data_IF_071348034272
#
_entry.id   IF_071348034272
#
_cell.length_a   1.000
_cell.length_b   1.000
_cell.length_c   1.000
_cell.angle_alpha   90.00
_cell.angle_beta   90.00
_cell.angle_gamma   90.00
#
_symmetry.space_group_name_H-M   'P 1'
#
loop_
_entity.id
_entity.type
_entity.pdbx_description
1 polymer ?
#
# COMPACT_ATOMS: atom_id res chain seq x y z
N UNK A 1 3.76 -8.89 -16.66
CA UNK A 1 3.67 -10.12 -16.10
C UNK A 1 4.99 -11.12 -16.93
N UNK A 2 5.33 -11.81 -15.95
CA UNK A 2 6.72 -13.00 -16.07
C UNK A 2 5.36 -14.28 -16.40
N UNK A 3 6.27 -14.49 -17.74
CA UNK A 3 5.01 -16.24 -18.12
C UNK A 3 6.29 -17.18 -18.08
N UNK A 4 5.65 -18.41 -17.84
CA UNK A 4 6.25 -19.85 -17.92
C UNK A 4 7.92 -19.87 -17.39
N UNK A 5 7.84 -19.74 -15.97
CA UNK A 5 9.15 -19.75 -15.48
C UNK A 5 9.80 -21.21 -14.64
N UNK A 6 9.32 -22.52 -15.20
CA UNK A 6 9.31 -23.30 -14.93
C UNK A 6 10.59 -23.90 -15.06
N UNK A 7 11.66 -23.79 -15.89
CA UNK A 7 12.51 -23.81 -16.51
C UNK A 7 13.97 -22.90 -15.55
N UNK A 8 13.92 -22.83 -13.74
CA UNK A 8 14.55 -22.25 -12.88
C UNK A 8 15.00 -23.32 -12.07
N UNK A 9 16.17 -22.79 -11.48
CA UNK A 9 17.04 -23.79 -10.62
C UNK A 9 17.91 -24.59 -11.02
N UNK A 10 18.16 -24.16 -12.38
CA UNK A 10 18.99 -25.01 -13.00
C UNK A 10 18.64 -26.48 -13.47
N UNK A 11 16.65 -26.35 -13.45
CA UNK A 11 15.74 -27.58 -13.91
C UNK A 11 16.01 -27.60 -15.18
N UNK A 12 15.54 -29.30 -15.39
CA UNK A 12 15.49 -29.76 -16.85
C UNK A 12 16.20 -29.21 -18.21
N UNK A 13 16.06 -27.74 -18.73
CA UNK A 13 16.61 -27.55 -20.11
C UNK A 13 16.74 -25.84 -19.98
N UNK A 14 18.30 -25.48 -20.87
CA UNK A 14 18.60 -24.01 -20.95
C UNK A 14 18.05 -23.82 -22.38
N UNK A 15 16.74 -23.09 -22.32
CA UNK A 15 15.74 -22.60 -23.57
C UNK A 15 16.54 -21.10 -24.22
N UNK A 16 17.12 -20.65 -22.96
CA UNK A 16 17.81 -19.07 -23.78
C UNK A 16 19.01 -19.48 -24.32
N UNK A 17 19.87 -20.84 -24.15
CA UNK A 17 21.28 -20.77 -24.42
C UNK A 17 22.50 -19.83 -23.21
N UNK A 18 21.98 -20.07 -22.36
CA UNK A 18 22.44 -18.59 -21.08
C UNK A 18 23.85 -19.99 -20.77
N UNK A 19 24.97 -19.14 -20.60
CA UNK A 19 26.36 -19.88 -20.79
C UNK A 19 26.72 -20.74 -19.65
N UNK A 20 25.42 -20.70 -18.12
CA UNK A 20 25.31 -21.29 -17.40
C UNK A 20 24.40 -21.29 -16.32
N UNK A 21 23.86 -22.14 -16.06
CA UNK A 21 22.79 -22.69 -15.64
C UNK A 21 22.28 -23.09 -13.79
N UNK A 22 23.97 -23.44 -13.44
CA UNK A 22 24.69 -23.30 -11.95
C UNK A 22 24.17 -22.78 -11.26
N UNK A 23 24.06 -22.97 -9.58
CA UNK A 23 23.98 -22.04 -8.48
C UNK A 23 25.01 -20.83 -8.72
N UNK A 24 26.39 -21.28 -9.53
CA UNK A 24 27.77 -20.53 -9.26
C UNK A 24 27.30 -19.30 -10.56
N UNK A 25 26.14 -19.40 -11.43
CA UNK A 25 26.09 -18.40 -12.31
C UNK A 25 26.47 -16.73 -12.55
N UNK A 26 26.88 -16.43 -13.05
CA UNK A 26 27.31 -14.46 -13.09
C UNK A 26 25.84 -14.19 -13.49
N UNK A 27 25.61 -12.86 -12.31
CA UNK A 27 24.43 -12.49 -12.42
C UNK A 27 23.92 -11.77 -14.00
N UNK A 28 25.58 -11.16 -14.51
CA UNK A 28 25.33 -10.58 -16.00
C UNK A 28 25.74 -11.42 -17.04
N UNK A 29 25.46 -12.75 -16.92
CA UNK A 29 25.56 -13.87 -17.94
C UNK A 29 23.97 -13.47 -18.78
N UNK A 30 23.19 -13.40 -18.98
CA UNK A 30 21.83 -12.78 -20.12
C UNK A 30 22.38 -11.34 -20.39
N UNK A 31 23.48 -10.75 -20.28
CA UNK A 31 23.54 -8.97 -20.64
C UNK A 31 24.19 -9.58 -21.58
N UNK A 32 24.53 -11.20 -22.27
CA UNK A 32 25.79 -11.47 -23.18
C UNK A 32 24.73 -11.91 -24.31
N UNK A 33 23.44 -12.23 -24.09
CA UNK A 33 22.65 -12.40 -24.65
C UNK A 33 22.10 -11.67 -25.97
N UNK A 34 21.26 -12.20 -27.15
CA UNK A 34 21.33 -11.39 -28.40
C UNK A 34 19.52 -10.77 -27.92
N UNK A 35 18.94 -11.63 -28.72
CA UNK A 35 17.59 -11.70 -28.31
C UNK A 35 16.80 -12.60 -28.45
N UNK A 36 16.74 -13.63 -27.29
CA UNK A 36 16.23 -14.65 -27.06
C UNK A 36 14.70 -14.39 -27.54
N UNK A 37 13.99 -15.05 -27.85
CA UNK A 37 12.72 -14.79 -28.33
C UNK A 37 12.07 -14.12 -29.22
N UNK A 38 13.17 -13.00 -29.11
CA UNK A 38 12.47 -12.08 -30.16
C UNK A 38 12.34 -10.78 -29.39
N UNK A 39 11.52 -10.67 -28.75
CA UNK A 39 10.77 -9.79 -27.77
C UNK A 39 11.88 -8.42 -27.67
N UNK A 40 13.24 -8.29 -27.83
CA UNK A 40 14.19 -6.89 -27.31
C UNK A 40 14.08 -6.91 -25.82
N UNK A 41 14.30 -7.79 -25.30
CA UNK A 41 13.94 -7.99 -23.61
C UNK A 41 15.38 -7.59 -23.70
N UNK A 42 16.87 -7.81 -23.87
CA UNK A 42 18.01 -8.26 -23.45
C UNK A 42 18.76 -6.64 -24.17
N UNK A 43 18.11 -6.33 -25.26
CA UNK A 43 18.95 -5.38 -26.00
C UNK A 43 18.37 -3.95 -25.13
N UNK A 44 17.15 -4.01 -24.62
CA UNK A 44 16.33 -3.01 -24.05
C UNK A 44 17.14 -2.84 -22.97
N UNK A 45 17.48 -3.72 -21.80
CA UNK A 45 18.19 -3.83 -20.61
C UNK A 45 20.03 -3.31 -20.74
N UNK A 46 20.54 -4.08 -22.17
CA UNK A 46 21.70 -3.33 -22.21
C UNK A 46 21.53 -2.00 -22.40
N UNK A 47 20.64 -1.20 -23.31
CA UNK A 47 20.74 0.12 -23.90
C UNK A 47 20.48 1.20 -22.61
N UNK A 48 19.94 0.51 -21.36
CA UNK A 48 19.37 1.42 -19.72
C UNK A 48 20.49 1.09 -19.35
N UNK A 49 21.52 0.34 -19.10
CA UNK A 49 22.63 -0.31 -18.40
C UNK A 49 23.92 0.49 -18.82
N UNK A 50 23.40 1.27 -20.10
CA UNK A 50 24.38 2.88 -20.56
C UNK A 50 24.20 4.01 -19.87
N UNK A 51 23.33 4.30 -18.96
CA UNK A 51 23.08 4.80 -18.08
C UNK A 51 23.30 4.55 -16.93
N UNK A 52 24.55 5.41 -16.22
CA UNK A 52 25.22 5.12 -15.06
C UNK A 52 24.49 5.36 -13.61
N UNK A 53 22.85 6.58 -13.47
CA UNK A 53 22.42 6.49 -12.83
C UNK A 53 21.70 4.50 -12.77
N UNK A 54 20.83 4.10 -13.64
CA UNK A 54 20.39 2.93 -14.11
C UNK A 54 21.22 1.86 -13.28
N UNK A 55 22.47 1.84 -14.10
CA UNK A 55 23.26 0.63 -13.84
C UNK A 55 23.87 0.70 -12.12
N UNK A 56 23.74 1.68 -11.23
CA UNK A 56 23.72 1.94 -10.17
C UNK A 56 22.38 1.52 -9.40
N UNK A 57 20.98 1.85 -10.10
CA UNK A 57 20.01 1.09 -9.06
C UNK A 57 19.93 -0.06 -9.71
N UNK A 58 20.17 -0.48 -11.01
CA UNK A 58 20.09 -1.82 -11.02
C UNK A 58 21.48 -3.49 -10.45
N UNK A 59 22.17 -2.59 -9.99
CA UNK A 59 23.57 -3.43 -9.40
C UNK A 59 22.54 -3.25 -7.76
N UNK A 60 22.44 -1.82 -6.99
CA UNK A 60 21.65 -1.74 -5.60
C UNK A 60 20.36 -3.19 -5.57
N UNK A 61 19.02 -2.97 -6.88
CA UNK A 61 18.44 -3.84 -6.96
C UNK A 61 18.89 -5.14 -6.15
N UNK A 62 19.60 -5.76 -6.92
CA UNK A 62 20.60 -7.07 -6.67
C UNK A 62 20.50 -7.04 -5.28
N UNK A 63 21.96 -6.16 -4.62
CA UNK A 63 21.64 -5.96 -2.90
C UNK A 63 20.76 -6.12 -2.25
N UNK A 64 19.75 -5.28 -2.69
CA UNK A 64 18.67 -5.32 -1.64
C UNK A 64 17.81 -6.49 -1.45
N UNK A 65 17.50 -7.37 -3.22
CA UNK A 65 16.96 -8.43 -2.88
C UNK A 65 17.59 -9.44 -2.52
N UNK A 66 19.12 -9.60 -2.26
CA UNK A 66 20.20 -10.22 -1.30
C UNK A 66 19.59 -9.90 0.10
N UNK A 67 19.87 -9.13 0.50
CA UNK A 67 19.61 -8.73 1.89
C UNK A 67 17.47 -9.13 2.47
N UNK A 68 16.96 -9.12 1.10
CA UNK A 68 15.57 -9.84 1.52
C UNK A 68 15.27 -11.14 1.40
N UNK A 69 14.65 -10.49 0.33
CA UNK A 69 13.75 -12.07 -0.55
C UNK A 69 14.71 -13.02 -1.69
N UNK A 70 15.68 -12.62 -1.43
CA UNK A 70 16.58 -13.56 -2.12
C UNK A 70 17.45 -14.28 -1.50
N UNK A 71 17.49 -13.63 0.10
CA UNK A 71 18.07 -14.29 1.39
C UNK A 71 17.87 -15.69 1.20
N UNK A 72 18.52 -16.55 1.77
CA UNK A 72 18.73 -17.96 1.96
C UNK A 72 17.38 -18.74 2.68
N UNK A 73 17.27 -17.97 4.16
CA UNK A 73 16.02 -18.43 5.20
C UNK A 73 14.74 -17.39 4.36
N UNK A 74 14.82 -16.64 3.46
CA UNK A 74 13.16 -16.13 3.15
C UNK A 74 13.07 -17.38 1.48
N UNK A 75 13.85 -17.66 0.56
CA UNK A 75 13.68 -18.40 -0.19
C UNK A 75 13.41 -19.95 0.59
N UNK A 76 14.18 -20.60 1.49
CA UNK A 76 13.22 -21.76 2.22
C UNK A 76 11.90 -21.51 2.74
N UNK A 77 11.56 -20.53 3.31
CA UNK A 77 10.53 -20.23 3.83
C UNK A 77 9.46 -20.52 2.97
N UNK A 78 9.85 -19.32 1.85
CA UNK A 78 8.55 -19.60 0.47
C UNK A 78 8.41 -20.80 -0.05
N UNK A 79 9.68 -21.68 -0.45
CA UNK A 79 9.55 -23.80 -0.40
C UNK A 79 8.78 -23.78 0.24
N UNK A 80 8.77 -23.69 1.97
CA UNK A 80 8.41 -24.70 2.85
C UNK A 80 6.76 -24.02 2.93
N UNK A 81 6.49 -22.92 2.50
CA UNK A 81 5.40 -22.41 2.57
C UNK A 81 4.05 -22.87 1.28
N UNK A 82 4.77 -22.89 -0.15
CA UNK A 82 4.18 -23.24 -0.94
C UNK A 82 4.32 -24.87 -0.71
N UNK A 83 5.75 -25.54 -0.38
CA UNK A 83 5.21 -26.90 -0.43
C UNK A 83 4.62 -27.72 0.94
N UNK A 84 4.32 -27.15 1.38
CA UNK A 84 3.29 -27.14 2.55
C UNK A 84 1.63 -27.12 2.64
N UNK A 85 1.27 -26.53 1.40
CA UNK A 85 -0.02 -26.40 0.79
C UNK A 85 0.00 -27.92 -0.10
N UNK A 86 1.21 -28.14 -0.35
CA UNK A 86 0.83 -29.00 -1.68
C UNK A 86 1.63 -30.24 -1.38
N UNK A 87 1.81 -30.75 -0.32
CA UNK A 87 2.45 -32.22 0.52
C UNK A 87 1.38 -33.02 0.49
N UNK A 88 -0.23 -32.71 1.29
CA UNK A 88 -1.15 -33.36 1.43
C UNK A 88 -1.75 -34.06 0.43
N UNK A 89 -1.80 -33.04 -0.62
CA UNK A 89 -2.57 -33.84 -2.08
C UNK A 89 -1.37 -34.65 -3.31
N UNK A 90 0.03 -34.93 -2.84
CA UNK A 90 0.94 -34.95 -3.85
C UNK A 90 1.01 -36.58 -3.92
N UNK A 91 0.80 -37.51 -2.48
CA UNK A 91 0.48 -38.72 -2.92
C UNK A 91 -0.49 -39.47 -4.02
N UNK A 92 -1.89 -38.28 -3.92
CA UNK A 92 -3.43 -38.75 -4.59
C UNK A 92 -2.69 -38.28 -6.18
N UNK A 93 -1.78 -37.04 -6.66
CA UNK A 93 -1.92 -36.20 -7.21
C UNK A 93 -0.44 -37.51 -8.42
N UNK A 94 0.37 -38.24 -7.48
CA UNK A 94 0.74 -39.26 -8.01
C UNK A 94 0.29 -40.43 -8.24
N UNK A 95 -0.61 -40.89 -7.64
CA UNK A 95 -0.99 -42.67 -8.02
C UNK A 95 -2.37 -42.00 -9.00
N UNK A 96 -3.13 -40.73 -9.35
CA UNK A 96 -4.22 -40.39 -10.14
C UNK A 96 -3.12 -39.88 -11.92
N UNK A 97 -2.04 -39.65 -11.96
CA UNK A 97 -1.82 -39.23 -13.37
C UNK A 97 -0.45 -40.28 -13.54
N UNK A 98 0.16 -40.69 -12.82
CA UNK A 98 1.41 -41.43 -12.85
C UNK A 98 2.56 -40.78 -13.04
N UNK A 99 3.40 -41.20 -13.61
CA UNK A 99 5.06 -40.35 -13.99
C UNK A 99 5.85 -39.91 -12.91
N UNK A 100 5.53 -40.29 -11.95
CA UNK A 100 6.36 -39.67 -10.84
C UNK A 100 5.87 -40.90 -9.46
N UNK A 101 6.90 -40.53 -7.81
CA UNK A 101 6.14 -41.03 -7.04
C UNK A 101 6.33 -39.60 -6.22
N UNK A 102 6.01 -39.64 -4.65
CA UNK A 102 5.89 -38.87 -3.72
C UNK A 102 7.25 -38.37 -3.04
N UNK A 103 7.70 -39.90 -2.47
CA UNK A 103 9.68 -39.24 -2.63
C UNK A 103 10.25 -38.73 -3.56
N UNK A 104 9.85 -39.33 -5.32
CA UNK A 104 10.60 -38.34 -5.84
C UNK A 104 9.96 -37.12 -6.26
N UNK A 105 9.01 -36.48 -5.57
CA UNK A 105 8.76 -34.87 -5.85
C UNK A 105 9.53 -34.54 -4.46
N UNK A 106 9.46 -35.32 -3.15
CA UNK A 106 10.45 -34.86 -2.53
C UNK A 106 11.80 -34.89 -2.16
N UNK A 107 12.64 -35.69 -3.63
CA UNK A 107 13.82 -35.52 -3.74
C UNK A 107 13.91 -34.17 -4.51
N UNK A 108 13.26 -34.03 -5.48
CA UNK A 108 13.01 -32.71 -6.30
C UNK A 108 13.13 -31.29 -5.39
N UNK A 109 12.12 -31.34 -4.14
CA UNK A 109 12.19 -30.43 -3.66
C UNK A 109 13.24 -30.13 -2.56
N UNK A 110 14.08 -31.02 -2.28
CA UNK A 110 15.55 -30.97 -2.04
C UNK A 110 16.11 -30.56 -3.20
N UNK A 111 16.72 -30.92 -4.25
CA UNK A 111 17.37 -30.52 -5.17
C UNK A 111 17.60 -28.85 -5.31
N UNK A 112 16.31 -28.45 -5.14
CA UNK A 112 15.47 -27.05 -5.34
C UNK A 112 16.34 -26.13 -3.90
N UNK A 113 16.09 -26.97 -3.00
CA UNK A 113 16.74 -26.19 -1.33
C UNK A 113 17.91 -25.94 -1.74
N UNK A 114 18.68 -27.13 -2.12
CA UNK A 114 19.88 -27.10 -2.48
C UNK A 114 20.53 -26.03 -3.32
N UNK A 115 20.05 -25.89 -4.35
CA UNK A 115 20.31 -24.60 -5.78
C UNK A 115 19.96 -23.69 -5.30
N UNK A 116 19.29 -23.08 -3.80
CA UNK A 116 18.74 -22.46 -3.34
C UNK A 116 19.54 -21.90 -2.69
N UNK A 117 19.98 -22.56 -1.66
CA UNK A 117 21.29 -22.96 -0.48
C UNK A 117 22.86 -22.34 -1.20
N UNK A 118 23.19 -23.07 -2.02
CA UNK A 118 24.42 -22.96 -3.29
C UNK A 118 23.95 -21.29 -3.78
N UNK A 119 23.20 -20.62 -4.57
CA UNK A 119 23.28 -19.32 -5.13
C UNK A 119 22.79 -18.42 -4.20
N UNK A 120 22.03 -18.37 -3.12
CA UNK A 120 21.93 -17.34 -1.91
C UNK A 120 22.67 -17.29 -1.09
N UNK A 121 23.51 -17.62 -1.10
CA UNK A 121 25.06 -17.87 0.13
C UNK A 121 25.70 -16.51 -0.66
N UNK A 122 27.08 -16.38 -0.44
CA UNK A 122 27.92 -15.10 -1.22
C UNK A 122 28.16 -15.37 -2.76
N UNK A 123 27.72 -16.66 -3.40
CA UNK A 123 27.34 -16.52 -4.68
C UNK A 123 26.71 -15.50 -5.46
N UNK A 124 25.87 -14.90 -5.11
CA UNK A 124 25.17 -13.54 -5.41
C UNK A 124 26.26 -12.37 -5.25
N UNK A 125 26.63 -12.28 -4.25
CA UNK A 125 27.51 -11.15 -3.91
C UNK A 125 28.86 -11.38 -4.14
N UNK A 126 29.41 -12.07 -4.83
CA UNK A 126 30.76 -12.90 -5.43
C UNK A 126 30.32 -12.19 -7.12
N UNK A 127 29.58 -12.73 -7.68
CA UNK A 127 28.62 -12.89 -8.95
C UNK A 127 28.42 -11.71 -9.05
N UNK A 128 28.86 -10.63 -8.37
CA UNK A 128 28.03 -9.00 -8.74
C UNK A 128 29.55 -8.17 -8.64
N UNK A 129 30.53 -8.96 -7.60
CA UNK A 129 31.56 -8.14 -7.83
C UNK A 129 32.54 -8.30 -8.98
N UNK A 130 32.18 -9.90 -9.52
CA UNK A 130 32.80 -9.81 -10.86
C UNK A 130 32.03 -9.79 -11.71
N UNK A 131 31.44 -9.47 -11.54
CA UNK A 131 30.49 -8.77 -13.58
C UNK A 131 30.48 -7.42 -13.28
N UNK A 132 31.14 -6.80 -12.71
CA UNK A 132 31.09 -4.86 -12.72
C UNK A 132 31.98 -4.63 -12.12
N UNK A 133 33.27 -5.41 -11.44
CA UNK A 133 34.30 -4.90 -10.75
C UNK A 133 34.13 -4.07 -9.17
N UNK A 134 33.13 -4.81 -8.39
CA UNK A 134 32.73 -3.79 -7.23
C UNK A 134 32.99 -4.29 -6.23
N UNK A 135 33.12 -3.62 -5.09
CA UNK A 135 33.40 -4.83 -3.77
C UNK A 135 32.37 -4.29 -2.97
N UNK A 136 32.14 -5.66 -2.48
CA UNK A 136 31.47 -5.87 -1.40
C UNK A 136 31.01 -5.10 0.18
N UNK A 137 30.48 -4.87 0.85
CA UNK A 137 30.41 -4.17 2.10
C UNK A 137 29.66 -3.98 3.04
N UNK A 138 29.83 -3.86 4.50
CA UNK A 138 28.49 -3.82 5.10
C UNK A 138 27.78 -2.72 5.82
N UNK A 139 26.51 -2.53 5.15
CA UNK A 139 26.15 -1.52 5.39
C UNK A 139 25.44 -1.85 6.97
N UNK A 140 24.95 -0.99 8.30
CA UNK A 140 24.42 -0.97 9.28
C UNK A 140 23.35 0.08 9.32
N UNK A 141 22.07 0.00 9.53
CA UNK A 141 21.32 0.85 9.69
C UNK A 141 20.51 0.78 10.95
N UNK A 142 20.62 2.07 11.21
CA UNK A 142 19.99 2.06 13.49
C UNK A 142 18.55 3.03 13.16
N UNK A 143 17.57 2.87 13.48
CA UNK A 143 16.35 3.76 13.01
C UNK A 143 16.62 3.90 15.24
N UNK A 144 16.66 5.18 15.07
CA UNK A 144 16.55 6.11 16.54
C UNK A 144 15.03 6.58 17.20
N UNK A 145 14.15 6.11 17.37
CA UNK A 145 12.82 6.43 17.44
C UNK A 145 11.48 6.13 16.87
N UNK A 146 10.94 6.22 16.01
CA UNK A 146 9.36 6.14 15.63
C UNK A 146 9.26 6.20 14.42
N UNK A 147 10.17 6.22 13.43
CA UNK A 147 10.33 5.75 11.74
C UNK A 147 10.24 4.33 11.40
N UNK A 148 10.54 4.51 9.96
CA UNK A 148 10.89 3.39 9.16
C UNK A 148 12.22 3.80 8.00
N UNK A 149 12.81 3.16 7.97
CA UNK A 149 13.77 3.68 6.48
C UNK A 149 13.69 2.83 5.20
N UNK A 150 13.07 3.13 4.19
CA UNK A 150 13.06 2.70 3.05
C UNK A 150 14.54 2.53 2.15
N UNK A 151 14.54 1.05 1.27
CA UNK A 151 15.78 1.18 0.84
C UNK A 151 15.14 0.45 -0.43
N UNK A 152 15.73 1.18 -1.72
CA UNK A 152 15.44 0.78 -2.95
C UNK A 152 14.54 0.07 -3.01
N UNK A 153 13.20 0.05 -2.48
CA UNK A 153 12.16 -0.73 -3.16
C UNK A 153 11.66 -2.27 -1.97
N UNK A 154 12.41 -2.27 -1.43
CA UNK A 154 12.36 -3.63 -0.46
C UNK A 154 11.49 -3.43 0.86
N UNK A 155 11.01 -4.25 1.73
CA UNK A 155 10.64 -4.46 3.07
C UNK A 155 11.45 -3.12 3.89
N UNK A 156 10.58 -1.66 4.38
CA UNK A 156 10.98 -0.61 5.06
C UNK A 156 12.00 -1.43 6.43
N UNK A 157 12.98 -0.87 6.62
CA UNK A 157 13.33 -1.44 8.06
C UNK A 157 13.29 -0.71 8.80
N UNK A 158 12.26 -1.39 10.17
CA UNK A 158 11.75 -0.65 11.53
C UNK A 158 12.68 -0.39 12.57
N UNK A 159 11.91 0.11 13.54
CA UNK A 159 12.48 0.27 14.61
C UNK A 159 12.79 -1.15 15.62
N UNK A 160 12.23 -2.55 14.83
CA UNK A 160 12.41 -3.61 15.28
C UNK A 160 13.59 -4.79 14.81
N UNK A 161 13.87 -4.23 13.59
CA UNK A 161 14.97 -4.67 13.11
C UNK A 161 16.31 -4.21 13.18
N UNK A 162 16.14 -3.09 14.21
CA UNK A 162 17.74 -2.00 14.63
C UNK A 162 18.17 -2.76 15.37
N UNK A 163 19.70 -2.83 15.32
CA UNK A 163 20.30 -2.62 13.80
C UNK A 163 20.13 -3.57 13.13
N UNK A 164 19.84 -2.86 11.62
CA UNK A 164 19.69 -3.52 10.62
C UNK A 164 21.09 -3.72 9.65
N UNK A 165 21.44 -5.44 9.17
CA UNK A 165 22.47 -5.10 8.80
C UNK A 165 22.18 -5.74 7.26
N UNK A 166 23.30 -5.02 6.04
CA UNK A 166 23.10 -5.86 4.84
C UNK A 166 24.43 -5.08 4.15
N UNK A 167 24.45 -6.09 2.89
CA UNK A 167 25.55 -5.59 2.30
C UNK A 167 25.19 -5.42 0.72
N UNK A 168 25.91 -4.12 0.47
CA UNK A 168 26.35 -3.54 -0.70
C UNK A 168 27.19 -3.20 -1.10
N UNK A 169 27.63 -2.27 -2.46
CA UNK A 169 28.94 -1.98 -2.88
C UNK A 169 29.68 -0.94 -2.58
N UNK A 170 30.61 -0.48 -2.65
CA UNK A 170 31.32 0.26 -2.34
C UNK A 170 31.13 1.15 -3.76
N UNK A 171 31.27 2.83 -3.76
CA UNK A 171 31.37 3.74 -4.92
C UNK A 171 29.89 3.44 -5.54
N UNK A 172 28.95 2.86 -5.30
CA UNK A 172 27.80 3.02 -5.31
C UNK A 172 26.72 3.57 -5.32
N UNK A 173 25.91 4.78 -5.48
CA UNK A 173 25.21 5.71 -5.38
C UNK A 173 23.90 4.59 -4.71
N UNK A 174 23.92 4.69 -3.10
CA UNK A 174 22.82 4.37 -2.60
C UNK A 174 21.55 5.41 -2.20
N UNK A 175 20.22 5.08 -2.03
CA UNK A 175 19.39 6.38 -1.81
C UNK A 175 18.44 5.25 -0.70
N UNK A 176 18.53 6.02 0.34
CA UNK A 176 17.81 5.99 1.69
C UNK A 176 16.87 7.10 1.50
N UNK A 177 15.42 5.95 2.26
CA UNK A 177 14.42 7.29 2.36
C UNK A 177 13.76 6.70 3.92
N UNK A 178 13.81 8.16 4.84
CA UNK A 178 13.25 8.08 6.15
C UNK A 178 11.92 8.25 5.98
N UNK A 179 10.93 7.48 5.74
CA UNK A 179 9.59 7.03 5.68
C UNK A 179 8.97 7.69 7.37
N UNK A 180 8.06 8.60 7.04
CA UNK A 180 7.59 8.76 8.59
C UNK A 180 6.06 8.66 8.84
N UNK A 181 5.97 7.66 9.48
CA UNK A 181 5.21 6.89 9.92
C UNK A 181 4.07 7.60 10.95
N UNK A 182 5.21 8.27 12.27
CA UNK A 182 4.91 8.46 13.25
C UNK A 182 5.90 9.62 13.87
N UNK A 183 5.46 10.93 14.46
CA UNK A 183 6.70 11.58 14.33
C UNK A 183 7.27 12.42 13.50
N UNK A 184 8.42 12.75 13.90
CA UNK A 184 9.46 13.46 13.19
C UNK A 184 10.42 13.25 12.34
N UNK A 185 10.89 13.12 11.44
CA UNK A 185 12.63 12.97 10.89
C UNK A 185 13.24 14.44 11.39
N UNK A 186 14.48 13.60 12.16
CA UNK A 186 15.06 15.00 12.87
C UNK A 186 16.64 15.17 11.85
N UNK A 187 16.99 14.07 11.19
CA UNK A 187 18.32 13.68 10.67
C UNK A 187 19.03 12.53 10.55
N UNK A 188 19.65 12.24 9.80
CA UNK A 188 21.15 11.45 9.29
C UNK A 188 22.14 11.47 10.28
N UNK A 189 22.52 10.68 10.61
CA UNK A 189 23.74 10.54 11.62
C UNK A 189 24.66 9.44 11.20
N UNK A 190 26.12 9.67 10.52
CA UNK A 190 27.44 8.82 10.82
C UNK A 190 27.68 8.15 11.69
N UNK A 191 27.61 7.11 12.64
CA UNK A 191 28.48 6.50 13.68
C UNK A 191 29.67 5.85 13.60
N UNK A 192 29.91 5.44 12.69
CA UNK A 192 30.73 4.56 12.15
C UNK A 192 31.01 4.74 10.46
N UNK A 193 32.64 4.47 9.89
CA UNK A 193 32.39 4.36 8.27
C UNK A 193 33.16 6.10 7.90
N UNK A 194 33.47 6.16 6.95
CA UNK A 194 34.41 7.11 6.04
C UNK A 194 32.89 7.68 4.57
N UNK A 195 31.73 8.15 5.47
CA UNK A 195 30.72 8.75 4.73
C UNK A 195 30.07 10.03 4.69
N UNK A 196 29.70 10.67 3.30
CA UNK A 196 29.61 12.01 3.35
C UNK A 196 27.78 11.97 3.31
N UNK A 197 27.30 13.28 4.37
CA UNK A 197 26.01 13.18 4.50
C UNK A 197 26.06 14.45 3.93
N UNK A 198 25.59 15.23 2.77
CA UNK A 198 25.69 16.83 2.44
C UNK A 198 24.74 17.70 3.30
N UNK A 199 23.25 16.94 3.51
CA UNK A 199 22.08 17.40 4.06
C UNK A 199 21.52 16.58 5.26
N UNK A 200 21.81 16.30 5.86
CA UNK A 200 21.62 15.12 7.53
C UNK A 200 19.78 15.34 7.37
N UNK A 201 19.34 16.69 7.37
CA UNK A 201 17.89 17.04 7.68
C UNK A 201 16.89 17.09 6.27
N UNK A 202 17.96 16.30 5.23
CA UNK A 202 16.52 15.74 4.16
C UNK A 202 16.32 14.16 4.35
N UNK A 203 15.14 13.67 4.43
CA UNK A 203 14.64 12.42 4.18
C UNK A 203 14.98 11.50 3.12
N UNK A 204 15.39 12.26 2.22
CA UNK A 204 15.82 11.33 1.03
C UNK A 204 17.42 11.56 1.41
N UNK A 205 18.02 10.55 1.71
CA UNK A 205 19.41 10.57 1.29
C UNK A 205 20.31 9.88 0.41
N UNK A 206 21.33 10.25 -0.53
CA UNK A 206 21.80 9.24 -1.59
C UNK A 206 23.38 9.77 -0.72
N UNK A 207 23.79 8.05 -0.80
CA UNK A 207 25.53 7.87 0.27
C UNK A 207 26.30 7.24 -0.68
N UNK A 208 26.89 6.82 -0.89
CA UNK A 208 27.96 6.30 -1.54
C UNK A 208 29.30 5.98 -0.42
N UNK A 209 29.58 4.25 -0.43
CA UNK A 209 30.57 4.00 1.00
C UNK A 209 32.01 3.47 -0.01
N UNK A 210 32.77 3.97 0.99
CA UNK A 210 34.19 3.43 0.80
C UNK A 210 34.23 2.49 1.88
N UNK A 211 33.64 1.58 2.49
CA UNK A 211 33.97 0.88 3.52
C UNK A 211 32.63 0.25 3.94
N UNK A 212 32.86 -0.32 5.58
CA UNK A 212 32.04 -0.53 6.06
C UNK A 212 31.61 0.98 6.86
N UNK A 213 30.08 0.94 7.41
CA UNK A 213 29.26 2.14 7.57
C UNK A 213 27.86 1.81 8.42
N UNK A 214 28.02 2.61 9.48
CA UNK A 214 26.66 2.26 10.61
C UNK A 214 26.48 4.05 10.34
N UNK A 215 25.11 4.05 9.49
CA UNK A 215 24.35 5.46 9.41
C UNK A 215 23.03 5.07 10.68
N UNK A 216 22.32 6.34 11.29
CA UNK A 216 21.07 6.18 12.31
C UNK A 216 20.27 7.04 11.67
N UNK A 217 18.97 6.77 11.54
CA UNK A 217 18.31 8.08 11.16
C UNK A 217 17.47 8.06 12.37
N UNK A 218 17.69 9.71 12.84
CA UNK A 218 16.64 9.71 14.42
C UNK A 218 15.52 10.41 13.66
N UNK A 219 14.74 9.69 14.57
CA UNK A 219 13.26 10.44 14.69
C UNK A 219 13.10 10.87 15.89
N UNK A 220 12.18 11.56 16.23
CA UNK A 220 11.45 11.79 17.49
C UNK A 220 10.34 11.46 17.54
N UNK A 221 9.76 10.85 18.59
CA UNK A 221 8.31 10.76 19.12
C UNK A 221 7.75 11.89 20.03
N UNK A 222 7.62 12.57 20.57
CA UNK A 222 7.82 13.72 21.23
C UNK A 222 7.39 14.86 20.40
N UNK A 223 6.62 14.70 20.06
CA UNK A 223 5.63 16.19 19.08
C UNK A 223 5.01 16.79 19.94
N UNK A 224 5.11 18.05 20.86
CA UNK A 224 3.69 18.58 21.10
C UNK A 224 3.09 18.56 21.11
N UNK A 225 2.45 17.94 21.72
CA UNK A 225 -0.05 17.90 21.15
C UNK A 225 0.06 19.28 20.86
N UNK A 226 -0.63 19.40 19.60
CA UNK A 226 -1.02 20.58 19.03
C UNK A 226 -2.77 20.93 19.54
N UNK A 227 -3.14 21.72 19.54
CA UNK A 227 -4.62 21.86 19.45
C UNK A 227 -5.11 22.06 18.39
N UNK A 228 -5.97 21.27 17.95
CA UNK A 228 -6.72 20.92 16.88
C UNK A 228 -8.14 21.65 16.83
N UNK A 229 -8.47 22.18 15.85
CA UNK A 229 -10.26 22.70 15.92
C UNK A 229 -10.99 21.56 14.68
N UNK A 230 -11.87 20.89 15.20
CA UNK A 230 -12.65 20.27 13.98
C UNK A 230 -14.04 21.25 13.91
N UNK A 231 -14.93 21.34 12.85
CA UNK A 231 -16.26 22.27 12.84
C UNK A 231 -16.56 20.89 11.48
N UNK A 232 -17.73 21.15 11.58
CA UNK A 232 -18.44 20.44 10.11
C UNK A 232 -19.42 21.40 10.11
N UNK A 233 -19.70 20.99 8.64
CA UNK A 233 -20.44 22.62 7.43
C UNK A 233 -21.11 21.79 6.59
N UNK A 234 -22.56 22.55 6.32
CA UNK A 234 -23.14 23.28 7.32
C UNK A 234 -23.43 21.86 8.76
N UNK A 235 -23.88 23.00 10.03
CA UNK A 235 -24.04 22.63 11.50
C UNK A 235 -25.03 21.49 11.34
N UNK A 236 -24.53 20.55 12.01
CA UNK A 236 -25.27 18.76 12.29
C UNK A 236 -25.50 18.42 11.10
N UNK A 237 -24.66 18.33 9.63
CA UNK A 237 -24.30 17.85 8.93
C UNK A 237 -23.98 16.38 8.62
N UNK A 238 -22.88 16.06 9.82
CA UNK A 238 -22.53 14.70 10.19
C UNK A 238 -21.52 14.96 11.13
N UNK A 239 -20.91 14.39 11.25
CA UNK A 239 -19.52 13.76 12.34
C UNK A 239 -18.24 13.91 11.52
N UNK A 240 -16.99 13.79 12.62
CA UNK A 240 -15.73 14.17 11.78
C UNK A 240 -15.16 12.73 13.34
N UNK A 241 -14.59 11.63 12.56
CA UNK A 241 -13.94 10.76 13.75
C UNK A 241 -12.47 10.93 13.26
N UNK A 242 -11.55 11.26 14.63
CA UNK A 242 -10.19 11.42 14.68
C UNK A 242 -9.77 9.63 15.29
N UNK A 243 -9.02 9.32 14.68
CA UNK A 243 -8.90 7.70 15.01
C UNK A 243 -10.05 6.76 15.34
N UNK A 244 -10.78 6.62 14.69
CA UNK A 244 -12.36 6.47 15.18
C UNK A 244 -12.98 6.96 16.35
N UNK A 245 -12.71 8.04 16.89
CA UNK A 245 -13.16 8.44 17.95
C UNK A 245 -14.10 9.69 17.54
N UNK A 246 -15.24 10.09 18.12
CA UNK A 246 -15.76 10.81 17.72
C UNK A 246 -15.24 12.60 17.99
N UNK A 247 -15.15 13.84 17.14
CA UNK A 247 -14.52 14.49 17.90
C UNK A 247 -15.39 16.05 18.36
N UNK A 248 -16.88 15.61 17.78
CA UNK A 248 -18.20 16.34 18.38
C UNK A 248 -18.41 16.86 19.81
N UNK A 249 -19.44 17.65 19.88
CA UNK A 249 -20.11 18.42 19.29
C UNK A 249 -18.96 19.73 18.53
N UNK A 250 -19.74 20.37 17.69
CA UNK A 250 -18.93 21.17 16.55
C UNK A 250 -19.23 22.22 16.72
N UNK A 251 -18.21 23.74 16.42
CA UNK A 251 -16.77 23.14 16.37
C UNK A 251 -16.25 22.95 17.58
N UNK A 252 -15.80 21.66 17.81
CA UNK A 252 -14.63 21.42 19.10
C UNK A 252 -12.82 21.73 19.04
N UNK A 253 -12.69 22.02 19.71
CA UNK A 253 -11.17 21.88 19.63
C UNK A 253 -10.54 20.81 20.91
N UNK A 254 -9.89 20.35 20.42
CA UNK A 254 -9.25 18.38 20.92
C UNK A 254 -7.43 19.33 21.16
N UNK A 255 -6.81 18.50 22.21
CA UNK A 255 -5.42 18.40 22.30
C UNK A 255 -5.14 17.11 21.48
N UNK A 256 -4.39 17.19 20.31
CA UNK A 256 -4.36 15.85 19.35
C UNK A 256 -2.74 15.53 19.43
N UNK A 257 -2.29 14.27 19.97
CA UNK A 257 -0.46 14.07 20.09
C UNK A 257 -0.30 14.91 18.60
N UNK A 258 1.03 15.07 18.22
CA UNK A 258 1.82 15.12 16.98
C UNK A 258 1.83 13.91 16.49
N UNK A 259 1.70 14.00 14.74
CA UNK A 259 1.79 12.53 14.11
C UNK A 259 1.01 12.77 13.35
N UNK A 260 0.87 10.88 12.67
CA UNK A 260 0.17 10.61 11.73
C UNK A 260 -1.88 10.57 12.04
N UNK A 261 -2.57 10.56 12.06
CA UNK A 261 -3.77 10.79 12.37
C UNK A 261 -4.82 9.72 11.27
N UNK A 262 -5.95 9.65 11.29
CA UNK A 262 -6.71 9.08 10.34
C UNK A 262 -7.78 10.17 10.99
N UNK A 263 -8.50 10.19 9.71
CA UNK A 263 -9.76 10.67 9.93
C UNK A 263 -10.93 10.69 8.97
N UNK A 264 -12.08 10.59 9.13
CA UNK A 264 -13.45 10.08 8.40
C UNK A 264 -14.28 11.06 8.85
N UNK A 265 -14.95 11.11 7.81
CA UNK A 265 -16.23 11.89 7.54
C UNK A 265 -17.52 10.96 7.34
N UNK A 266 -18.62 11.40 8.22
CA UNK A 266 -19.36 10.32 8.68
C UNK A 266 -21.05 11.00 8.29
N UNK A 267 -21.67 11.16 7.77
CA UNK A 267 -22.60 11.83 6.89
C UNK A 267 -24.14 11.63 7.86
N UNK A 268 -24.81 12.85 8.09
CA UNK A 268 -26.07 12.74 8.69
C UNK A 268 -27.07 12.26 7.49
N UNK A 269 -28.51 11.98 8.07
CA UNK A 269 -29.42 12.14 6.82
C UNK A 269 -29.51 13.47 5.81
N UNK A 270 -29.45 12.94 5.20
CA UNK A 270 -29.79 14.54 4.04
C UNK A 270 -28.43 15.47 4.11
N UNK A 271 -27.59 14.67 4.06
CA UNK A 271 -26.05 15.28 3.61
C UNK A 271 -25.63 14.35 2.99
N UNK A 272 -24.32 14.79 1.96
CA UNK A 272 -23.60 13.80 1.67
C UNK A 272 -22.20 14.99 1.66
N UNK A 273 -21.20 13.74 2.31
CA UNK A 273 -19.63 14.51 2.18
C UNK A 273 -19.37 14.67 0.57
N UNK A 274 -18.77 16.33 1.15
CA UNK A 274 -18.42 17.30 -0.64
C UNK A 274 -16.54 17.06 -0.48
N UNK A 275 -15.95 17.58 0.94
CA UNK A 275 -14.74 17.54 0.74
C UNK A 275 -14.21 17.95 2.06
N UNK A 276 -12.66 17.35 2.51
CA UNK A 276 -12.21 18.66 3.81
C UNK A 276 -11.20 19.79 3.35
N UNK A 277 -11.70 20.65 4.37
CA UNK A 277 -10.92 22.05 3.96
C UNK A 277 -10.25 21.99 5.88
N UNK A 278 -8.95 22.76 5.48
CA UNK A 278 -7.32 22.74 6.45
C UNK A 278 -6.69 23.83 6.80
N UNK A 279 -6.19 24.15 7.62
CA UNK A 279 -5.18 25.50 7.41
C UNK A 279 -3.95 25.37 7.28
N UNK A 280 -3.50 24.12 7.64
CA UNK A 280 -2.02 23.80 7.66
C UNK A 280 -1.66 22.53 7.12
N UNK A 281 -2.53 21.29 7.79
CA UNK A 281 -2.25 20.23 7.32
C UNK A 281 -2.86 19.74 5.47
N UNK A 282 -2.06 18.61 5.07
CA UNK A 282 -2.23 18.31 3.69
C UNK A 282 -2.81 16.94 4.12
N UNK A 283 -4.16 16.31 3.57
CA UNK A 283 -5.06 15.29 3.64
C UNK A 283 -4.54 14.31 2.31
N UNK A 284 -4.31 12.89 2.64
CA UNK A 284 -4.12 11.71 1.52
C UNK A 284 -5.33 11.19 1.88
N UNK A 285 -5.32 10.54 0.81
CA UNK A 285 -5.08 10.34 -0.75
C UNK A 285 -4.96 11.99 -1.59
N UNK A 286 -6.02 12.53 -0.98
CA UNK A 286 -6.36 14.09 -1.50
C UNK A 286 -7.79 13.97 -0.99
N UNK A 287 -8.11 15.66 -0.47
CA UNK A 287 -9.29 16.70 0.26
C UNK A 287 -10.99 15.47 -0.21
N UNK A 288 -10.64 15.24 -1.16
CA UNK A 288 -12.31 14.82 -1.74
C UNK A 288 -12.71 13.15 -1.40
N UNK A 289 -11.81 12.33 -0.84
CA UNK A 289 -11.74 11.04 0.40
C UNK A 289 -12.36 10.75 1.37
N UNK A 290 -13.53 10.60 1.83
CA UNK A 290 -14.05 10.91 3.33
C UNK A 290 -13.55 10.02 4.34
N UNK A 291 -12.66 9.30 3.77
CA UNK A 291 -12.13 8.73 4.75
C UNK A 291 -10.34 8.85 4.31
N UNK A 292 -9.09 9.50 5.24
CA UNK A 292 -7.99 10.28 4.84
C UNK A 292 -7.22 9.99 6.04
N UNK A 293 -6.21 10.71 5.86
CA UNK A 293 -4.69 10.78 6.86
C UNK A 293 -4.24 12.05 6.80
N UNK A 294 -4.01 12.83 8.21
CA UNK A 294 -3.22 14.01 8.19
C UNK A 294 -1.66 13.91 9.08
N UNK A 295 -1.12 14.87 9.30
CA UNK A 295 0.12 14.96 10.04
C UNK A 295 0.11 16.16 10.27
N UNK A 296 -0.11 15.79 12.02
CA UNK A 296 -0.32 16.89 12.57
C UNK A 296 1.30 17.72 13.54
N UNK A 297 1.54 18.90 12.89
CA UNK A 297 2.63 19.26 13.08
C UNK A 297 2.81 20.41 14.07
N UNK A 298 1.43 21.26 13.63
CA UNK A 298 1.22 22.93 14.50
C UNK A 298 -0.44 22.66 14.67
N UNK A 299 -0.69 23.47 15.15
CA UNK A 299 -2.09 24.13 15.31
C UNK A 299 -3.10 24.29 14.08
N UNK A 300 -3.92 23.63 13.78
CA UNK A 300 -4.75 23.50 12.69
C UNK A 300 -6.10 24.18 12.66
N UNK A 301 -7.42 23.82 11.71
CA UNK A 301 -8.51 23.89 11.84
C UNK A 301 -9.09 22.81 10.38
N UNK A 302 -9.67 21.69 10.97
CA UNK A 302 -10.47 20.54 10.19
C UNK A 302 -11.30 21.14 9.69
N UNK A 303 -12.10 21.07 8.79
CA UNK A 303 -13.62 21.23 8.68
C UNK A 303 -13.68 20.39 7.38
N UNK A 304 -15.16 19.19 7.79
CA UNK A 304 -15.72 18.45 6.73
C UNK A 304 -17.05 19.52 6.28
N UNK A 305 -16.83 19.57 5.16
CA UNK A 305 -18.28 20.33 4.20
C UNK A 305 -18.74 19.47 3.68
N UNK A 306 -20.17 18.84 3.82
CA UNK A 306 -20.93 18.48 3.14
C UNK A 306 -22.15 19.35 2.46
N UNK A 307 -22.60 18.68 1.70
CA UNK A 307 -23.58 19.09 0.54
C UNK A 307 -24.97 18.76 1.17
N UNK A 308 -26.01 19.29 1.16
CA UNK A 308 -27.69 19.01 1.64
C UNK A 308 -27.97 18.72 0.40
N UNK A 309 -28.74 17.69 0.81
CA UNK A 309 -30.05 16.50 -0.87
C UNK A 309 -31.20 17.68 0.15
N UNK A 310 -31.61 18.45 -1.10
CA UNK A 310 -33.01 19.17 -0.81
C UNK A 310 -34.25 18.13 -0.23
N UNK A 311 -34.82 18.50 0.30
CA UNK A 311 -35.82 17.44 1.20
C UNK A 311 -37.21 18.40 1.56
N UNK A 312 -38.30 17.41 1.59
CA UNK A 312 -39.54 18.45 1.40
C UNK A 312 -40.52 17.74 2.67
N UNK A 313 -40.90 17.68 3.42
CA UNK A 313 -41.97 17.66 4.42
C UNK A 313 -43.40 17.87 3.49
N UNK A 314 -43.88 16.78 2.98
CA UNK A 314 -45.31 16.34 2.44
C UNK A 314 -46.38 16.21 3.41
N UNK A 315 -47.77 16.48 3.26
CA UNK A 315 -48.68 15.72 3.75
C UNK A 315 -49.33 15.49 2.89
N UNK A 316 -49.91 13.93 3.06
CA UNK A 316 -51.03 13.24 1.99
C UNK A 316 -52.36 13.38 2.06
N UNK A 317 -53.07 13.51 1.51
CA UNK A 317 -54.89 13.13 2.12
C UNK A 317 -55.60 12.56 1.16
N UNK A 318 -56.86 11.99 1.31
CA UNK A 318 -57.51 11.53 0.20
C UNK A 318 -59.02 12.18 0.74
N UNK A 319 -59.41 12.90 -0.15
CA UNK A 319 -60.88 13.58 0.03
C UNK A 319 -62.09 13.03 -1.33
N UNK A 320 -63.45 12.66 -0.61
CA UNK A 320 -63.52 12.66 0.49
C UNK A 320 -62.93 11.07 1.33
N UNK A 321 -62.82 11.25 2.91
CA UNK A 321 -62.44 9.96 2.99
C UNK A 321 -63.21 9.50 3.28
N UNK A 322 -61.86 7.89 2.87
CA UNK A 322 -62.03 6.95 2.80
C UNK A 322 -62.47 6.30 1.10
N UNK A 323 -62.35 7.34 0.44
CA UNK A 323 -62.71 7.17 -1.17
C UNK A 323 -61.48 6.63 -1.43
N UNK A 324 -60.27 6.44 -1.34
CA UNK A 324 -59.37 5.51 -2.06
C UNK A 324 -58.06 5.43 -1.29
N UNK A 325 -56.86 4.65 -1.42
CA UNK A 325 -55.69 4.63 -1.08
C UNK A 325 -54.47 5.26 -1.94
N UNK A 326 -53.68 5.35 -1.87
CA UNK A 326 -52.87 6.08 -2.62
C UNK A 326 -51.32 4.89 -2.75
N UNK A 327 -50.83 4.76 -4.01
CA UNK A 327 -49.37 3.73 -3.37
C UNK A 327 -48.07 5.38 -3.61
N UNK A 328 -47.28 5.11 -2.84
CA UNK A 328 -45.98 6.48 -3.35
C UNK A 328 -44.91 5.62 -3.80
N UNK A 329 -44.68 6.09 -4.64
CA UNK A 329 -43.12 4.86 -5.43
C UNK A 329 -43.40 3.90 -5.30
N UNK A 330 -45.13 2.72 -5.70
CA UNK A 330 -45.42 1.57 -5.39
C UNK A 330 -45.94 0.80 -4.10
N UNK A 331 -45.02 2.12 -3.29
CA UNK A 331 -45.61 1.50 -1.78
C UNK A 331 -46.80 1.59 -1.12
N UNK A 332 -47.73 0.93 -0.66
CA UNK A 332 -49.40 1.68 -0.26
C UNK A 332 -48.65 2.65 1.23
N UNK A 333 -49.38 3.85 1.35
CA UNK A 333 -49.63 4.76 2.40
C UNK A 333 -50.40 4.28 3.50
N UNK A 334 -49.71 3.99 4.89
CA UNK A 334 -50.66 3.14 5.95
C UNK A 334 -51.83 4.26 6.19
N UNK A 335 -51.78 5.05 6.33
CA UNK A 335 -52.64 6.09 6.39
C UNK A 335 -52.91 7.55 6.00
N UNK A 336 -54.10 7.98 6.33
CA UNK A 336 -54.64 9.39 5.64
C UNK A 336 -54.68 10.24 7.02
N UNK A 337 -54.21 11.48 7.15
CA UNK A 337 -53.42 12.27 6.39
C UNK A 337 -52.34 11.63 6.54
N UNK A 338 -51.58 11.03 5.32
CA UNK A 338 -50.18 10.95 5.81
C UNK A 338 -49.40 11.67 5.74
N UNK A 339 -48.23 11.80 6.62
CA UNK A 339 -47.14 12.84 6.68
C UNK A 339 -45.84 12.45 6.92
N UNK A 340 -45.26 12.59 6.12
CA UNK A 340 -43.69 12.37 6.01
C UNK A 340 -42.04 13.33 5.07
N UNK A 341 -41.00 13.18 5.00
CA UNK A 341 -40.24 13.53 4.09
C UNK A 341 -40.12 13.10 3.24
N UNK A 342 -39.64 13.78 2.21
CA UNK A 342 -39.12 13.47 0.56
C UNK A 342 -38.24 13.77 0.35
N UNK A 343 -37.24 13.08 -0.76
CA UNK A 343 -36.19 13.87 -1.12
C UNK A 343 -36.85 14.75 -2.18
N UNK A 344 -36.01 15.84 -2.59
CA UNK A 344 -36.64 16.73 -3.58
C UNK A 344 -35.94 16.68 -4.77
N UNK A 345 -36.35 17.44 -5.76
CA UNK A 345 -35.57 17.36 -7.28
C UNK A 345 -35.79 16.14 -8.03
N UNK A 346 -36.67 15.01 -7.26
CA UNK A 346 -36.17 13.95 -8.19
C UNK A 346 -38.42 13.56 -8.07
N UNK A 347 -38.74 12.81 -9.48
CA UNK A 347 -39.94 12.94 -9.79
C UNK A 347 -40.59 11.55 -8.81
N UNK A 348 -41.60 12.04 -8.02
CA UNK A 348 -42.51 10.96 -6.88
C UNK A 348 -43.15 10.49 -7.67
N UNK A 349 -43.73 9.42 -7.75
CA UNK A 349 -44.97 8.51 -8.31
C UNK A 349 -45.95 8.00 -7.11
N UNK A 350 -47.26 9.10 -7.60
CA UNK A 350 -48.34 8.91 -6.66
C UNK A 350 -49.39 8.08 -7.42
N UNK A 351 -49.57 7.02 -7.28
CA UNK A 351 -50.85 5.70 -8.37
C UNK A 351 -51.86 5.96 -6.76
N UNK A 352 -53.45 6.44 -7.22
CA UNK A 352 -54.40 6.27 -7.18
C UNK A 352 -55.07 4.90 -6.84
N UNK A 353 -55.73 4.15 -5.90
CA UNK A 353 -56.32 3.14 -6.01
C UNK A 353 -58.10 3.32 -5.47
N UNK A 354 -59.22 3.49 -6.43
CA UNK A 354 -60.38 3.77 -5.65
C UNK A 354 -60.84 2.95 -4.87
N UNK A 355 -61.66 2.81 -3.63
CA UNK A 355 -61.98 1.91 -2.62
C UNK A 355 -63.18 1.37 -3.30
N UNK A 356 -63.88 1.79 -4.20
CA UNK A 356 -65.00 0.81 -4.90
C UNK A 356 -65.46 1.06 -6.46
N UNK A 357 -66.71 0.79 -7.24
CA UNK A 357 -67.22 1.38 -8.24
C UNK A 357 -67.30 2.40 -8.47
N UNK A 358 -67.67 3.27 -7.08
CA UNK A 358 -68.83 4.30 -7.33
C UNK A 358 -67.70 5.82 -6.88
N UNK A 359 -66.43 5.63 -6.20
CA UNK A 359 -65.36 6.19 -6.79
C UNK A 359 -64.09 6.29 -7.75
N UNK A 360 -63.95 7.55 -8.27
CA UNK A 360 -63.17 7.69 -9.03
C UNK A 360 -62.49 8.92 -9.03
N UNK A 361 -60.84 8.40 -8.99
CA UNK A 361 -59.64 9.61 -8.60
C UNK A 361 -60.00 10.53 -9.82
N UNK A 362 -60.53 11.85 -9.59
CA UNK A 362 -60.58 13.58 -10.30
C UNK A 362 -59.12 14.13 -10.45
N UNK A 363 -58.33 14.92 -9.51
CA UNK A 363 -57.10 15.67 -9.85
C UNK A 363 -56.91 15.50 -8.33
N UNK A 364 -55.41 15.83 -8.54
CA UNK A 364 -54.36 16.09 -7.23
C UNK A 364 -54.80 18.04 -6.97
N UNK A 365 -54.31 18.14 -5.93
CA UNK A 365 -54.79 19.30 -5.37
C UNK A 365 -53.56 19.76 -4.29
N UNK A 366 -52.64 20.95 -4.89
CA UNK A 366 -50.99 21.22 -4.35
C UNK A 366 -51.59 22.34 -3.41
#
# INVERSE_FOLDING_TARGET
ALWDMDATFGHYINYTGVPDTSPGADPCNPEGLNDPGGQGHVPIMNALMENDDFLAEYINRFASLSNSYFSCDYMNYLVDSMTGVIDPEMTRQCERWGGGTYNGWQDAVQEMRDFIDERCADEIVEGMEDCYDIEAVNLTLIVDGLGTIELQGVAPVTQADSPWEGIYYIEIPIELEALIDIGVFLGWEVIEGDVTIDDPSNPILTVSLTGPATIVAHFDSNLDPQMVMFDVQPEEAGEILLDAIPTGPYPNTVLVDGGLHLIEAVENEWFVFDHWETVNATINPDENDPEGSLFVLDTDTITAVYTEIPHFDIVVDVQPANAGTINMNGTPMASYPWSGTVEGEIDINFETIPADQWSQFSHWEV
#
